data_IF_342185491416
#
_entry.id   IF_342185491416
#
_cell.length_a   1.000
_cell.length_b   1.000
_cell.length_c   1.000
_cell.angle_alpha   90.00
_cell.angle_beta   90.00
_cell.angle_gamma   90.00
#
_symmetry.space_group_name_H-M   'P 1'
#
loop_
_entity.id
_entity.type
_entity.pdbx_description
1 polymer ?
#
# COMPACT_ATOMS: atom_id res chain seq x y z
N UNK A 1 2.68 -46.71 -13.07
CA UNK A 1 1.83 -47.00 -13.11
C UNK A 1 1.36 -45.44 -13.37
N UNK A 2 0.31 -45.36 -14.81
CA UNK A 2 -0.04 -43.82 -14.70
C UNK A 2 -1.17 -43.68 -14.08
N UNK A 3 -0.29 -42.03 -13.25
CA UNK A 3 -1.50 -41.67 -12.14
C UNK A 3 -2.88 -40.91 -12.38
N UNK A 4 -3.65 -41.75 -11.74
CA UNK A 4 -5.27 -40.88 -11.85
C UNK A 4 -4.86 -39.55 -11.78
N UNK A 5 -5.96 -38.78 -12.90
CA UNK A 5 -6.04 -37.73 -12.55
C UNK A 5 -6.09 -37.18 -10.78
N UNK A 6 -5.34 -35.99 -10.56
CA UNK A 6 -5.53 -35.58 -8.59
C UNK A 6 -6.58 -34.39 -9.05
N UNK A 7 -7.45 -34.28 -8.12
CA UNK A 7 -8.39 -32.89 -8.29
C UNK A 7 -7.47 -31.94 -7.58
N UNK A 8 -7.68 -30.95 -7.62
CA UNK A 8 -7.07 -29.56 -7.12
C UNK A 8 -6.58 -29.69 -5.77
N UNK A 9 -7.82 -29.67 -4.99
CA UNK A 9 -7.28 -29.48 -3.99
C UNK A 9 -6.21 -30.49 -3.09
N UNK A 10 -6.55 -31.69 -3.51
CA UNK A 10 -5.29 -33.05 -3.34
C UNK A 10 -3.98 -32.35 -3.60
N UNK A 11 -3.95 -31.49 -5.07
CA UNK A 11 -3.04 -31.17 -5.43
C UNK A 11 -2.04 -30.11 -4.41
N UNK A 12 -2.86 -29.18 -3.84
CA UNK A 12 -2.46 -27.76 -3.18
C UNK A 12 -1.79 -28.64 -2.06
N UNK A 13 -2.26 -29.81 -1.38
CA UNK A 13 -2.18 -30.36 0.20
C UNK A 13 -0.61 -30.55 -0.10
N UNK A 14 -0.07 -31.06 -1.09
CA UNK A 14 1.24 -32.42 -1.29
C UNK A 14 2.42 -31.34 -1.56
N UNK A 15 1.89 -29.82 -2.00
CA UNK A 15 2.75 -28.70 -2.35
C UNK A 15 3.07 -28.02 -1.11
N UNK A 16 4.36 -28.09 -1.02
CA UNK A 16 4.98 -26.57 0.29
C UNK A 16 4.57 -25.27 0.17
N UNK A 17 3.88 -24.91 1.27
CA UNK A 17 3.51 -23.59 0.87
C UNK A 17 4.92 -22.55 0.93
N UNK A 18 5.61 -22.83 1.80
CA UNK A 18 7.27 -22.33 2.22
C UNK A 18 7.91 -22.57 0.98
N UNK A 19 8.44 -23.99 0.68
CA UNK A 19 9.19 -24.13 0.09
C UNK A 19 9.09 -24.40 -1.80
N UNK A 20 7.61 -24.37 -1.53
CA UNK A 20 7.36 -25.03 -3.03
C UNK A 20 7.51 -26.86 -3.64
N UNK A 21 8.10 -27.23 -2.50
CA UNK A 21 8.61 -28.64 -2.65
C UNK A 21 7.07 -29.42 -2.92
N UNK A 22 7.57 -31.07 -3.58
CA UNK A 22 5.92 -31.23 -3.83
C UNK A 22 6.72 -32.35 -2.46
N UNK A 23 5.69 -32.72 -1.14
CA UNK A 23 5.95 -33.46 0.05
C UNK A 23 4.94 -34.71 0.09
N UNK A 24 4.57 -35.69 0.31
CA UNK A 24 3.56 -36.51 0.51
C UNK A 24 3.38 -36.38 2.01
N UNK A 25 4.06 -36.01 2.78
CA UNK A 25 3.98 -36.01 3.96
C UNK A 25 3.81 -34.54 4.42
N UNK A 26 3.16 -33.39 3.31
CA UNK A 26 2.94 -32.08 3.89
C UNK A 26 1.36 -32.57 4.66
N UNK A 27 1.51 -31.40 5.90
CA UNK A 27 0.56 -31.86 7.05
C UNK A 27 -0.79 -30.42 6.15
N UNK A 28 -1.63 -31.06 5.92
CA UNK A 28 -2.77 -29.70 5.97
C UNK A 28 -3.24 -28.27 6.46
N UNK A 29 -3.00 -27.36 5.91
CA UNK A 29 -3.37 -25.94 6.49
C UNK A 29 -4.70 -26.10 6.68
N UNK A 30 -5.65 -26.11 8.02
CA UNK A 30 -6.64 -25.76 8.26
C UNK A 30 -6.68 -24.02 8.87
N UNK A 31 -7.71 -23.69 8.99
CA UNK A 31 -8.22 -22.25 9.53
C UNK A 31 -8.23 -22.34 11.07
N UNK A 32 -7.40 -21.65 11.61
CA UNK A 32 -7.22 -20.88 13.26
C UNK A 32 -5.60 -21.90 13.35
N UNK A 33 -4.89 -22.73 12.39
CA UNK A 33 -3.59 -23.14 12.62
C UNK A 33 -2.94 -22.57 12.89
N UNK A 34 -2.30 -22.72 14.19
CA UNK A 34 -1.41 -21.42 14.61
C UNK A 34 -0.10 -21.71 13.59
N UNK A 35 0.24 -22.81 13.00
CA UNK A 35 1.01 -22.41 11.76
C UNK A 35 0.75 -21.30 10.74
N UNK A 36 0.04 -20.71 10.43
CA UNK A 36 -0.48 -19.91 9.48
C UNK A 36 -0.10 -18.56 9.57
N UNK A 37 -0.12 -18.20 11.35
CA UNK A 37 0.77 -17.01 11.58
C UNK A 37 2.01 -16.90 11.68
N UNK A 38 2.81 -18.03 11.58
CA UNK A 38 4.54 -18.09 11.60
C UNK A 38 4.68 -18.26 9.66
N UNK A 39 3.58 -18.56 8.92
CA UNK A 39 4.10 -18.28 8.12
C UNK A 39 4.03 -17.04 7.31
N UNK A 40 2.70 -16.41 7.59
CA UNK A 40 2.78 -15.28 7.23
C UNK A 40 4.57 -14.00 7.99
N UNK A 41 4.37 -14.21 8.86
CA UNK A 41 5.47 -13.73 9.50
C UNK A 41 6.82 -13.81 8.36
N UNK A 42 7.21 -15.12 8.18
CA UNK A 42 8.53 -15.80 8.29
C UNK A 42 8.37 -16.26 6.82
N UNK A 43 7.64 -16.42 5.89
CA UNK A 43 7.78 -16.73 4.57
C UNK A 43 6.95 -16.16 3.86
N UNK A 44 5.96 -16.14 4.12
CA UNK A 44 5.11 -15.34 2.89
C UNK A 44 3.88 -14.72 3.87
N UNK A 45 4.37 -13.02 3.82
CA UNK A 45 3.18 -11.80 4.60
C UNK A 45 1.79 -11.73 4.11
N UNK A 46 1.57 -12.11 2.92
CA UNK A 46 0.43 -12.36 1.90
C UNK A 46 -0.15 -13.14 1.51
N UNK A 47 0.00 -14.27 2.38
CA UNK A 47 -0.39 -15.86 2.17
C UNK A 47 -1.87 -15.60 2.62
N UNK A 48 -2.44 -16.44 2.11
CA UNK A 48 -3.87 -16.87 2.20
C UNK A 48 -4.31 -17.87 1.75
N UNK A 49 -4.88 -18.58 2.63
CA UNK A 49 -4.74 -20.24 2.42
C UNK A 49 -6.41 -20.19 1.51
N UNK A 50 -7.04 -19.53 1.54
CA UNK A 50 -8.57 -19.12 0.52
C UNK A 50 -8.60 -19.18 -0.81
N UNK A 51 -7.21 -18.48 -1.15
CA UNK A 51 -6.98 -18.89 -2.26
C UNK A 51 -6.54 -20.35 -3.22
N UNK A 52 -7.25 -20.63 -3.82
CA UNK A 52 -7.32 -21.43 -4.99
C UNK A 52 -5.80 -21.57 -5.60
N UNK A 53 -5.19 -20.83 -5.91
CA UNK A 53 -3.83 -20.67 -6.21
C UNK A 53 -2.46 -20.90 -5.17
N UNK A 54 -3.23 -20.54 -3.65
CA UNK A 54 -2.67 -21.04 -2.74
C UNK A 54 -2.13 -22.59 -2.69
N UNK A 55 -1.04 -23.45 -2.62
CA UNK A 55 -0.53 -24.71 -1.85
C UNK A 55 -1.35 -24.29 -0.24
N UNK A 56 -1.59 -25.44 0.31
CA UNK A 56 -2.43 -25.35 1.90
C UNK A 56 -1.66 -27.18 2.58
N UNK A 57 -0.68 -27.35 1.58
CA UNK A 57 0.80 -27.75 2.44
C UNK A 57 1.29 -27.87 3.05
N UNK A 58 2.17 -28.03 4.15
CA UNK A 58 3.44 -27.60 4.80
C UNK A 58 4.18 -28.69 5.31
N UNK A 59 5.33 -28.91 4.60
CA UNK A 59 6.18 -30.32 4.92
C UNK A 59 7.12 -29.70 6.32
N UNK A 60 7.16 -31.45 6.70
CA UNK A 60 7.78 -30.98 8.09
C UNK A 60 9.16 -30.49 8.13
N UNK A 61 10.17 -30.40 7.45
CA UNK A 61 11.72 -29.50 6.95
C UNK A 61 10.65 -27.68 7.78
N UNK A 62 10.05 -27.71 6.70
CA UNK A 62 9.73 -26.16 6.86
C UNK A 62 8.77 -25.61 7.98
N UNK A 63 8.23 -26.62 8.88
CA UNK A 63 7.58 -26.46 10.15
C UNK A 63 8.60 -26.29 10.67
N UNK A 64 9.60 -27.33 10.26
CA UNK A 64 10.80 -27.26 11.84
C UNK A 64 11.76 -25.83 12.08
N UNK A 65 12.10 -25.10 10.56
CA UNK A 65 12.41 -24.14 10.41
C UNK A 65 11.34 -22.96 10.65
N UNK A 66 10.22 -23.33 10.52
CA UNK A 66 8.95 -21.73 11.48
C UNK A 66 9.27 -21.75 12.85
N UNK A 67 9.53 -23.14 13.44
CA UNK A 67 9.76 -22.95 14.70
C UNK A 67 11.22 -22.73 15.72
N UNK A 68 12.17 -22.79 14.80
CA UNK A 68 13.05 -22.51 14.84
C UNK A 68 13.55 -20.54 14.70
N UNK A 69 12.92 -20.19 13.14
CA UNK A 69 12.92 -18.85 13.13
C UNK A 69 12.13 -18.18 14.13
N UNK A 70 11.03 -18.51 14.98
CA UNK A 70 10.23 -18.20 16.23
C UNK A 70 10.94 -18.51 17.47
N UNK A 71 11.99 -19.41 17.41
CA UNK A 71 12.68 -19.09 18.33
C UNK A 71 13.98 -18.40 18.37
N UNK A 72 14.26 -17.38 17.41
CA UNK A 72 15.13 -16.36 17.32
C UNK A 72 16.47 -17.30 16.40
N UNK A 73 16.58 -18.41 15.93
CA UNK A 73 17.41 -19.19 15.51
C UNK A 73 17.21 -18.70 14.00
N UNK A 74 18.86 -18.48 13.55
CA UNK A 74 19.20 -17.61 11.89
C UNK A 74 19.30 -19.09 11.04
N UNK A 75 17.58 -18.73 10.45
CA UNK A 75 17.65 -19.71 9.12
C UNK A 75 19.11 -19.85 8.34
N UNK A 76 19.28 -20.94 7.12
CA UNK A 76 20.89 -20.78 6.33
C UNK A 76 19.79 -19.69 5.09
N UNK A 77 20.81 -18.83 3.96
CA UNK A 77 20.42 -18.22 3.21
C UNK A 77 20.05 -19.12 2.00
N UNK A 78 20.01 -20.38 2.11
CA UNK A 78 19.68 -21.25 1.05
C UNK A 78 18.05 -21.24 1.68
N UNK A 79 17.60 -21.29 2.45
CA UNK A 79 16.36 -21.74 3.04
C UNK A 79 15.41 -20.50 2.55
N UNK A 80 16.33 -19.32 3.28
CA UNK A 80 15.44 -17.92 2.85
C UNK A 80 15.08 -17.53 1.28
N UNK A 81 16.21 -17.98 0.33
CA UNK A 81 15.78 -17.66 -0.85
C UNK A 81 14.83 -18.51 -1.32
N UNK A 82 15.08 -19.89 -1.12
CA UNK A 82 14.11 -20.98 -1.19
C UNK A 82 12.28 -20.80 -1.48
N UNK A 83 12.42 -19.79 -0.01
CA UNK A 83 11.04 -19.86 0.36
C UNK A 83 10.83 -17.89 0.26
N UNK A 84 11.39 -16.77 -0.52
CA UNK A 84 11.42 -16.12 -1.35
C UNK A 84 10.82 -16.24 -2.54
N UNK A 85 11.63 -17.06 -3.35
CA UNK A 85 11.26 -17.91 -4.46
C UNK A 85 10.22 -18.41 -4.97
N UNK A 86 9.93 -18.86 -3.72
CA UNK A 86 8.50 -19.99 -3.58
C UNK A 86 7.37 -18.57 -3.73
N UNK A 87 7.70 -17.81 -2.96
CA UNK A 87 6.14 -16.69 -3.10
C UNK A 87 5.94 -15.46 -4.14
N UNK A 88 7.15 -15.49 -4.75
CA UNK A 88 7.25 -15.36 -6.39
C UNK A 88 6.77 -16.44 -7.08
N UNK A 89 6.91 -17.34 -6.94
CA UNK A 89 6.52 -18.62 -8.31
C UNK A 89 5.20 -18.87 -7.86
N UNK A 90 4.53 -18.21 -7.27
CA UNK A 90 2.98 -18.63 -6.45
C UNK A 90 2.47 -17.28 -7.23
N UNK A 91 2.78 -15.61 -6.79
CA UNK A 91 1.96 -15.31 -7.93
C UNK A 91 2.15 -15.30 -8.89
N UNK A 92 2.80 -15.40 -9.61
CA UNK A 92 2.98 -15.76 -10.87
C UNK A 92 2.65 -16.63 -11.62
N UNK A 93 1.45 -17.54 -10.35
CA UNK A 93 0.86 -18.88 -11.03
C UNK A 93 -0.93 -18.08 -12.04
N UNK A 94 -1.30 -18.51 -13.30
CA UNK A 94 -2.48 -18.13 -13.70
C UNK A 94 -3.51 -18.48 -12.54
N UNK A 95 -4.26 -17.52 -12.56
CA UNK A 95 -5.93 -17.48 -12.03
C UNK A 95 -6.45 -19.18 -12.36
N UNK A 96 -6.57 -19.66 -11.52
CA UNK A 96 -7.68 -20.84 -11.68
C UNK A 96 -8.56 -21.00 -12.40
N UNK A 97 -8.97 -20.94 -13.61
CA UNK A 97 -9.75 -21.34 -14.17
C UNK A 97 -11.21 -21.60 -14.14
N UNK A 98 -10.98 -22.32 -12.73
CA UNK A 98 -12.40 -22.95 -11.97
C UNK A 98 -12.50 -24.43 -12.05
N UNK A 99 -13.63 -24.77 -11.15
CA UNK A 99 -14.06 -26.39 -10.59
C UNK A 99 -14.61 -26.43 -12.50
N UNK A 100 -14.56 -26.15 -13.57
CA UNK A 100 -15.86 -26.96 -14.45
C UNK A 100 -14.81 -27.66 -15.37
N UNK A 101 -13.07 -27.45 -15.38
CA UNK A 101 -12.46 -27.91 -16.29
C UNK A 101 -11.96 -29.10 -15.60
N UNK A 102 -12.38 -30.07 -16.65
CA UNK A 102 -12.06 -32.10 -16.46
C UNK A 102 -10.58 -32.48 -16.26
N UNK A 103 -10.07 -31.49 -16.12
CA UNK A 103 -8.42 -31.16 -15.95
C UNK A 103 -7.71 -29.97 -15.83
N UNK A 104 -7.11 -29.55 -14.68
CA UNK A 104 -6.49 -28.33 -14.25
C UNK A 104 -5.22 -28.83 -14.54
N UNK A 105 -4.96 -27.13 -15.29
CA UNK A 105 -3.42 -27.39 -15.68
C UNK A 105 -2.71 -26.04 -14.76
N UNK A 106 -2.97 -25.73 -13.83
CA UNK A 106 -2.10 -25.15 -13.02
C UNK A 106 -0.79 -25.63 -12.23
N UNK A 107 -0.05 -24.96 -12.42
CA UNK A 107 1.53 -25.36 -11.44
C UNK A 107 1.08 -26.37 -10.43
N UNK A 108 -0.09 -26.18 -9.74
CA UNK A 108 0.09 -26.97 -8.60
C UNK A 108 -0.49 -28.47 -9.11
N UNK A 109 -1.25 -28.82 -9.88
CA UNK A 109 -1.64 -29.59 -10.71
C UNK A 109 -0.73 -30.49 -11.43
N UNK A 110 0.21 -29.58 -12.05
CA UNK A 110 1.16 -29.95 -13.21
C UNK A 110 2.04 -30.58 -11.98
N UNK A 111 2.70 -29.63 -11.29
CA UNK A 111 3.51 -30.66 -10.12
C UNK A 111 3.16 -31.34 -9.49
N UNK A 112 1.93 -31.57 -8.72
CA UNK A 112 1.37 -32.99 -8.21
C UNK A 112 1.57 -33.92 -9.32
N UNK A 113 1.18 -33.81 -10.40
CA UNK A 113 1.12 -34.99 -11.54
C UNK A 113 2.61 -35.50 -12.57
N UNK A 114 3.32 -34.72 -12.07
CA UNK A 114 5.12 -34.80 -12.10
C UNK A 114 5.46 -35.72 -11.24
N UNK A 115 6.47 -35.90 -11.66
CA UNK A 115 7.53 -37.02 -10.84
C UNK A 115 8.35 -36.70 -9.82
N UNK A 116 9.26 -35.39 -10.68
CA UNK A 116 9.72 -34.26 -10.07
C UNK A 116 9.37 -33.65 -8.36
N UNK A 117 10.39 -33.57 -7.51
CA UNK A 117 9.97 -32.96 -6.31
C UNK A 117 10.00 -31.57 -6.46
N UNK A 118 10.61 -31.02 -7.42
CA UNK A 118 10.67 -29.50 -7.73
C UNK A 118 10.53 -29.32 -9.16
N UNK A 119 9.78 -28.21 -10.01
CA UNK A 119 9.55 -27.91 -11.35
C UNK A 119 10.71 -26.67 -11.00
N UNK A 120 11.55 -26.80 -12.61
CA UNK A 120 12.62 -25.65 -12.61
C UNK A 120 11.57 -24.64 -12.89
N UNK A 121 12.16 -23.48 -12.98
CA UNK A 121 11.55 -22.09 -12.95
C UNK A 121 11.12 -21.93 -14.43
N UNK A 122 12.24 -22.05 -14.87
CA UNK A 122 12.40 -21.47 -16.18
C UNK A 122 11.61 -22.39 -17.28
N UNK A 123 10.91 -23.85 -16.87
CA UNK A 123 9.86 -24.79 -17.46
C UNK A 123 8.58 -24.08 -16.82
N UNK A 124 8.56 -23.50 -15.96
CA UNK A 124 6.80 -23.14 -15.60
C UNK A 124 6.89 -21.41 -16.23
N UNK A 125 7.99 -20.54 -16.32
CA UNK A 125 7.99 -19.83 -17.58
C UNK A 125 8.07 -19.66 -18.88
N UNK A 126 8.51 -20.85 -19.52
CA UNK A 126 8.43 -21.29 -20.88
C UNK A 126 7.13 -21.69 -21.10
N UNK A 127 5.95 -22.87 -20.28
CA UNK A 127 4.78 -23.16 -19.89
C UNK A 127 3.65 -21.86 -20.19
N UNK A 128 3.90 -20.88 -19.90
CA UNK A 128 2.96 -19.55 -19.37
C UNK A 128 3.61 -18.62 -20.38
N UNK A 129 4.32 -18.77 -21.12
CA UNK A 129 4.93 -17.67 -22.14
C UNK A 129 3.96 -17.51 -23.26
N UNK A 130 3.62 -18.65 -23.25
CA UNK A 130 2.48 -19.32 -24.75
C UNK A 130 1.10 -18.61 -24.68
N UNK A 131 0.53 -18.68 -23.77
CA UNK A 131 -1.05 -17.92 -23.58
C UNK A 131 -0.94 -16.58 -24.06
N UNK A 132 -1.61 -16.73 -25.26
CA UNK A 132 -1.72 -15.32 -25.23
C UNK A 132 -3.23 -14.66 -24.74
N UNK A 133 -3.01 -13.04 -24.49
CA UNK A 133 -3.49 -12.59 -24.36
C UNK A 133 -3.33 -12.28 -22.78
N UNK A 134 -2.22 -11.62 -22.41
CA UNK A 134 -2.47 -11.44 -21.23
C UNK A 134 -1.03 -9.74 -21.65
N UNK A 135 -2.07 -8.45 -21.87
CA UNK A 135 -1.44 -7.41 -22.00
C UNK A 135 -0.46 -7.32 -21.19
N UNK A 136 1.10 -7.55 -21.93
CA UNK A 136 2.44 -7.27 -21.61
C UNK A 136 2.15 -6.07 -20.72
N UNK A 137 2.26 -5.45 -19.65
CA UNK A 137 2.47 -4.54 -18.96
C UNK A 137 3.66 -3.88 -19.51
N UNK A 138 3.52 -2.81 -20.56
CA UNK A 138 4.32 -2.05 -21.05
C UNK A 138 5.27 -1.25 -20.44
N UNK A 139 6.15 -2.06 -19.65
CA UNK A 139 7.28 -1.78 -18.69
C UNK A 139 7.98 -0.62 -19.41
N UNK A 140 7.16 0.74 -19.29
CA UNK A 140 7.84 2.01 -19.66
C UNK A 140 9.51 1.90 -19.68
N UNK A 141 10.38 1.90 -20.08
CA UNK A 141 11.71 2.13 -20.65
C UNK A 141 12.46 3.17 -20.18
N UNK A 142 12.67 3.69 -18.69
CA UNK A 142 13.14 5.08 -18.48
C UNK A 142 14.38 5.30 -18.35
N UNK A 143 14.93 5.79 -19.29
CA UNK A 143 16.25 6.34 -18.89
C UNK A 143 17.03 7.00 -17.96
N UNK A 144 17.48 6.56 -17.31
CA UNK A 144 18.45 6.30 -15.84
C UNK A 144 19.09 8.00 -15.87
N UNK A 145 19.88 8.47 -17.07
CA UNK A 145 20.41 9.65 -16.89
C UNK A 145 19.44 10.96 -17.21
N UNK A 146 18.29 11.03 -17.52
CA UNK A 146 17.83 12.27 -17.89
C UNK A 146 15.93 11.82 -17.67
N UNK A 147 15.65 10.54 -17.05
CA UNK A 147 14.42 10.37 -16.82
C UNK A 147 12.98 10.62 -17.74
N UNK A 148 13.48 10.57 -19.43
CA UNK A 148 12.95 10.55 -20.37
C UNK A 148 12.13 8.93 -20.77
N UNK A 149 11.20 8.87 -21.15
CA UNK A 149 10.25 7.09 -21.68
C UNK A 149 11.40 6.80 -22.91
N UNK A 150 11.89 5.67 -22.74
CA UNK A 150 12.63 5.59 -24.00
C UNK A 150 11.64 4.48 -24.88
N UNK A 151 11.90 4.29 -26.25
CA UNK A 151 11.20 3.52 -26.83
C UNK A 151 11.81 2.73 -28.05
N UNK A 152 10.61 1.72 -28.74
CA UNK A 152 11.23 1.77 -30.38
C UNK A 152 10.34 2.76 -30.89
N UNK A 153 10.56 3.54 -31.30
CA UNK A 153 10.65 4.90 -32.59
C UNK A 153 10.32 5.99 -31.72
N UNK A 154 10.74 6.51 -30.81
CA UNK A 154 10.87 7.51 -29.42
C UNK A 154 12.49 7.98 -29.80
N UNK A 155 12.33 9.39 -30.11
CA UNK A 155 13.78 10.21 -30.34
C UNK A 155 14.10 10.48 -29.14
N UNK A 156 15.58 9.78 -28.69
CA UNK A 156 15.66 10.16 -26.84
C UNK A 156 17.33 11.09 -27.25
N UNK A 157 17.08 12.29 -27.24
CA UNK A 157 18.25 13.48 -26.88
C UNK A 157 18.55 13.48 -25.68
N UNK A 158 19.59 12.48 -25.05
CA UNK A 158 19.55 12.61 -23.37
C UNK A 158 20.52 14.21 -23.19
N UNK A 159 19.75 14.60 -22.62
CA UNK A 159 20.02 16.20 -22.25
C UNK A 159 19.85 16.45 -20.85
N UNK A 160 21.01 16.70 -19.44
CA UNK A 160 21.05 17.08 -18.51
C UNK A 160 19.78 18.66 -17.98
N UNK A 161 19.85 19.27 -18.90
CA UNK A 161 18.70 20.71 -18.89
C UNK A 161 17.46 19.86 -18.60
N UNK A 162 16.63 18.74 -18.86
CA UNK A 162 15.48 18.01 -19.51
C UNK A 162 14.99 17.33 -17.90
N UNK A 163 15.89 17.34 -17.26
CA UNK A 163 15.88 16.09 -16.31
C UNK A 163 14.27 16.52 -15.40
N UNK A 164 14.41 17.81 -14.97
CA UNK A 164 13.60 18.28 -13.87
C UNK A 164 12.37 18.23 -14.59
N UNK A 165 12.02 18.50 -16.11
CA UNK A 165 10.66 18.90 -16.41
C UNK A 165 10.75 17.26 -17.04
N UNK A 166 11.51 16.10 -17.22
CA UNK A 166 10.85 14.66 -17.26
C UNK A 166 10.77 14.31 -16.23
N UNK A 167 10.67 14.52 -14.83
CA UNK A 167 10.51 14.12 -14.03
C UNK A 167 9.33 14.66 -13.07
N UNK A 168 8.87 15.69 -13.86
CA UNK A 168 7.10 16.42 -13.57
C UNK A 168 6.32 15.69 -14.48
N UNK A 169 6.62 15.31 -15.69
CA UNK A 169 5.70 14.12 -16.65
C UNK A 169 5.74 12.89 -16.11
N UNK A 170 6.74 12.45 -15.30
CA UNK A 170 6.76 10.91 -14.84
C UNK A 170 5.83 10.84 -13.72
N UNK A 171 5.64 11.62 -13.04
CA UNK A 171 5.30 12.13 -11.40
C UNK A 171 3.66 11.99 -12.09
N UNK A 172 3.11 13.34 -12.73
CA UNK A 172 2.10 13.18 -13.55
C UNK A 172 1.25 12.31 -13.90
N UNK A 173 2.21 11.13 -14.03
CA UNK A 173 1.91 9.72 -15.36
C UNK A 173 1.04 8.99 -14.55
N UNK A 174 1.70 9.11 -12.96
CA UNK A 174 1.62 7.87 -11.54
C UNK A 174 0.09 8.11 -11.31
N UNK A 175 -0.83 8.69 -11.50
CA UNK A 175 -2.46 8.90 -11.28
C UNK A 175 -2.59 9.73 -9.94
N UNK A 176 -2.88 10.72 -10.15
CA UNK A 176 -3.73 12.08 -9.31
C UNK A 176 -3.53 12.00 -7.51
N UNK A 177 -4.19 10.75 -7.17
CA UNK A 177 -4.08 10.22 -5.95
C UNK A 177 -2.78 10.23 -5.00
N UNK A 178 -1.92 9.68 -6.17
CA UNK A 178 -0.66 9.44 -5.47
C UNK A 178 0.32 10.79 -5.34
N UNK A 179 0.09 11.15 -6.46
CA UNK A 179 0.71 12.23 -6.80
C UNK A 179 0.51 13.78 -5.38
N UNK A 180 -1.19 13.83 -5.38
CA UNK A 180 -1.52 14.11 -4.03
C UNK A 180 -0.53 14.27 -2.79
N UNK A 181 -1.09 12.83 -2.10
CA UNK A 181 -0.06 12.23 -1.18
C UNK A 181 1.41 12.42 -1.51
N UNK A 182 1.84 12.45 -2.34
CA UNK A 182 3.35 12.51 -2.25
C UNK A 182 3.33 14.44 -2.12
N UNK A 183 3.12 14.87 -2.74
CA UNK A 183 2.59 16.64 -2.48
C UNK A 183 2.21 16.98 -1.16
N UNK A 184 1.73 16.41 -0.61
CA UNK A 184 0.98 16.75 0.80
C UNK A 184 2.00 16.26 1.71
N UNK A 185 3.25 15.34 1.58
CA UNK A 185 4.03 14.97 2.67
C UNK A 185 4.95 15.89 2.33
N UNK A 186 5.76 16.06 1.07
CA UNK A 186 6.73 17.10 0.86
C UNK A 186 6.22 18.66 1.16
N UNK A 187 5.10 19.09 1.27
CA UNK A 187 4.73 19.96 1.67
C UNK A 187 4.98 20.45 3.50
N UNK A 188 4.43 19.04 4.05
CA UNK A 188 4.56 19.05 5.88
C UNK A 188 5.99 19.50 5.96
N UNK A 189 6.98 18.07 5.26
CA UNK A 189 8.71 18.24 5.39
C UNK A 189 9.16 19.79 5.40
N UNK A 190 8.82 20.88 4.09
CA UNK A 190 9.22 21.55 3.90
C UNK A 190 8.61 23.15 5.20
N UNK A 191 7.30 22.45 5.97
CA UNK A 191 6.83 23.31 6.83
C UNK A 191 7.96 23.10 7.96
N UNK A 192 8.13 21.87 8.12
CA UNK A 192 9.07 21.62 9.33
C UNK A 192 10.05 22.39 9.27
N UNK A 193 11.05 22.05 7.98
CA UNK A 193 12.33 22.53 7.59
C UNK A 193 12.47 24.27 7.64
N UNK A 194 11.56 24.90 7.47
CA UNK A 194 11.04 26.28 7.81
C UNK A 194 10.95 26.59 8.91
N UNK A 195 10.49 25.96 10.69
CA UNK A 195 10.24 26.22 11.99
C UNK A 195 9.37 27.43 11.19
N UNK A 196 7.71 26.81 10.40
CA UNK A 196 6.95 28.02 10.78
C UNK A 196 5.71 27.12 11.49
N UNK A 197 5.83 27.39 12.97
CA UNK A 197 4.69 26.93 13.60
C UNK A 197 3.53 27.48 13.89
N UNK A 198 3.69 28.91 13.31
CA UNK A 198 2.06 29.85 13.85
C UNK A 198 1.67 30.08 13.10
N UNK A 199 2.02 29.89 11.72
CA UNK A 199 0.74 30.76 10.64
C UNK A 199 0.52 29.15 9.17
N UNK A 200 0.78 28.47 9.60
CA UNK A 200 0.66 27.43 8.31
C UNK A 200 0.31 27.84 7.22
N UNK A 201 1.41 28.53 6.71
CA UNK A 201 1.37 28.57 5.77
C UNK A 201 2.47 28.57 5.03
N UNK A 202 2.77 27.74 3.70
CA UNK A 202 4.36 27.68 2.94
C UNK A 202 4.39 28.72 1.95
N UNK A 203 5.38 29.42 2.04
CA UNK A 203 6.11 29.95 0.67
C UNK A 203 6.66 29.06 0.17
N UNK A 204 6.43 28.61 -1.55
CA UNK A 204 7.21 28.33 -2.28
C UNK A 204 7.79 29.20 -3.37
N UNK A 205 8.85 29.20 -3.60
CA UNK A 205 9.48 29.34 -4.17
C UNK A 205 9.49 29.42 -5.97
N UNK A 206 8.82 30.07 -6.83
CA UNK A 206 8.74 30.23 -8.13
C UNK A 206 9.49 31.04 -8.87
N UNK A 207 9.70 30.31 -10.09
CA UNK A 207 11.32 30.93 -10.79
C UNK A 207 10.81 32.36 -10.73
N UNK A 208 9.38 32.74 -10.45
CA UNK A 208 9.24 34.66 -10.44
C UNK A 208 8.70 34.73 -8.97
N UNK A 209 7.78 35.11 -8.74
CA UNK A 209 6.58 35.70 -7.80
C UNK A 209 6.86 34.59 -7.06
N UNK A 210 6.82 34.46 -5.57
CA UNK A 210 6.56 32.95 -4.72
C UNK A 210 5.04 33.02 -4.85
N UNK A 211 4.80 31.68 -4.15
CA UNK A 211 3.53 31.03 -4.39
C UNK A 211 3.64 30.74 -2.60
N UNK A 212 2.09 31.62 -2.10
CA UNK A 212 2.19 31.39 -0.95
C UNK A 212 0.46 30.26 -0.56
N UNK A 213 0.64 29.39 -0.10
CA UNK A 213 0.10 28.44 0.29
C UNK A 213 -0.65 27.80 2.06
N UNK A 214 -1.99 28.47 2.18
CA UNK A 214 -2.34 28.03 3.57
C UNK A 214 -2.37 26.52 3.68
N UNK A 215 -1.93 25.33 4.35
CA UNK A 215 -1.91 23.98 4.72
C UNK A 215 -3.08 23.75 5.92
N UNK A 216 -4.03 23.39 5.91
CA UNK A 216 -4.81 22.61 6.62
C UNK A 216 -5.94 24.14 6.77
N UNK A 217 -6.95 23.77 8.22
CA UNK A 217 -8.22 24.46 8.05
C UNK A 217 -7.50 25.79 8.91
N UNK A 218 -8.08 27.13 8.16
CA UNK A 218 -8.03 27.97 9.24
C UNK A 218 -8.49 28.12 10.68
N UNK A 219 -7.89 28.18 11.31
CA UNK A 219 -8.12 28.35 12.61
C UNK A 219 -9.72 29.18 12.97
N UNK A 220 -10.88 28.38 13.61
CA UNK A 220 -11.99 29.05 13.75
C UNK A 220 -12.00 29.94 14.56
N UNK A 221 -11.67 31.22 14.75
CA UNK A 221 -11.87 32.06 15.99
C UNK A 221 -12.56 31.81 17.13
N UNK A 222 -12.50 30.82 17.77
CA UNK A 222 -14.16 31.07 18.93
C UNK A 222 -14.51 32.36 19.17
N UNK A 223 -15.76 32.77 19.19
CA UNK A 223 -16.37 34.11 19.03
C UNK A 223 -17.13 33.81 20.26
N UNK A 224 -17.35 34.72 21.19
CA UNK A 224 -18.59 34.29 22.23
C UNK A 224 -20.00 35.28 21.43
N UNK A 225 -20.72 34.13 21.11
CA UNK A 225 -21.95 34.47 20.55
C UNK A 225 -23.25 35.10 21.20
N UNK A 226 -23.62 35.54 20.75
CA UNK A 226 -24.93 36.77 21.26
C UNK A 226 -25.96 35.76 22.26
N UNK A 227 -25.90 34.81 22.03
CA UNK A 227 -26.86 33.83 22.44
C UNK A 227 -26.08 33.13 24.29
N UNK A 228 -24.72 33.27 24.17
CA UNK A 228 -23.79 33.71 25.40
C UNK A 228 -24.47 34.71 26.29
N UNK A 229 -24.02 35.78 26.01
CA UNK A 229 -24.62 37.10 26.54
C UNK A 229 -26.04 36.82 26.88
N UNK A 230 -27.21 36.14 25.79
CA UNK A 230 -28.52 36.18 26.74
C UNK A 230 -28.69 35.05 27.77
N UNK A 231 -28.10 33.97 27.98
CA UNK A 231 -27.85 33.28 29.04
C UNK A 231 -27.46 34.00 30.45
N UNK A 232 -26.43 34.51 30.38
CA UNK A 232 -25.82 35.24 30.97
C UNK A 232 -26.60 36.23 31.77
N UNK A 233 -27.57 36.92 30.86
CA UNK A 233 -28.63 37.86 31.33
C UNK A 233 -29.76 37.09 31.72
N UNK A 234 -30.60 36.09 31.54
CA UNK A 234 -31.03 35.53 31.94
C UNK A 234 -31.32 34.65 33.53
N UNK A 235 -29.26 34.44 33.69
CA UNK A 235 -29.13 33.76 34.51
C UNK A 235 -28.41 34.91 36.19
N UNK A 236 -28.11 35.84 35.70
CA UNK A 236 -27.96 37.19 36.70
C UNK A 236 -28.96 38.07 36.71
N UNK A 237 -30.12 37.79 36.21
CA UNK A 237 -31.13 39.05 35.90
C UNK A 237 -30.48 40.50 35.89
N UNK A 238 -29.06 40.62 34.77
CA UNK A 238 -29.24 42.11 34.46
C UNK A 238 -29.74 42.51 33.39
N UNK A 239 -29.46 43.73 33.27
CA UNK A 239 -30.30 44.80 32.70
C UNK A 239 -29.22 44.88 31.12
N UNK A 240 -30.01 44.89 29.96
CA UNK A 240 -29.74 45.22 28.80
C UNK A 240 -28.43 46.08 28.42
N UNK A 241 -27.99 47.48 29.44
CA UNK A 241 -27.29 48.16 29.64
C UNK A 241 -25.68 47.75 29.93
N UNK A 242 -26.09 46.51 31.08
CA UNK A 242 -24.85 45.92 31.58
C UNK A 242 -24.21 44.70 30.77
N UNK A 243 -25.31 44.28 30.21
CA UNK A 243 -24.45 43.14 29.02
C UNK A 243 -24.44 43.90 27.79
N UNK A 244 -24.85 45.15 27.50
CA UNK A 244 -24.13 45.78 26.05
C UNK A 244 -22.59 46.61 26.89
N UNK A 245 -22.29 46.81 27.80
CA UNK A 245 -21.05 47.14 28.76
C UNK A 245 -20.29 46.47 28.52
N UNK A 246 -20.93 44.99 29.11
CA UNK A 246 -19.55 43.86 29.09
C UNK A 246 -18.81 43.47 28.03
N UNK A 247 -20.10 42.91 26.79
CA UNK A 247 -19.44 42.95 25.10
C UNK A 247 -18.61 44.41 25.20
N UNK A 248 -19.02 45.37 25.05
CA UNK A 248 -18.33 46.17 24.24
C UNK A 248 -16.65 46.26 25.18
N UNK A 249 -16.90 45.69 26.50
CA UNK A 249 -15.30 45.81 26.89
C UNK A 249 -14.55 44.86 26.69
N UNK A 250 -14.92 43.20 26.62
CA UNK A 250 -14.77 42.20 25.65
C UNK A 250 -14.48 42.18 24.20
N UNK A 251 -14.77 43.12 23.78
CA UNK A 251 -14.95 43.76 22.34
C UNK A 251 -13.22 44.33 22.38
N UNK A 252 -13.21 45.43 23.13
CA UNK A 252 -11.95 46.35 23.08
C UNK A 252 -10.46 44.93 23.61
N UNK A 253 -10.59 43.75 24.15
CA UNK A 253 -9.48 43.41 24.29
C UNK A 253 -9.07 42.05 23.35
N UNK A 254 -10.43 41.25 23.23
CA UNK A 254 -10.49 40.18 22.05
C UNK A 254 -10.50 40.89 20.53
N UNK A 255 -10.97 42.29 20.28
CA UNK A 255 -11.25 42.35 19.11
C UNK A 255 -12.38 42.25 18.41
N UNK A 256 -12.79 43.42 17.15
CA UNK A 256 -14.25 42.85 16.95
C UNK A 256 -14.99 41.45 16.37
N UNK A 257 -14.10 41.15 15.80
CA UNK A 257 -13.98 39.11 15.28
C UNK A 257 -14.37 38.72 16.61
N UNK A 258 -13.71 39.09 17.87
CA UNK A 258 -13.66 37.91 19.10
C UNK A 258 -15.28 37.43 19.58
N UNK A 259 -16.17 38.94 19.27
CA UNK A 259 -17.36 38.82 19.93
C UNK A 259 -18.27 38.98 18.89
N UNK A 260 -19.82 38.45 18.64
CA UNK A 260 -20.51 38.70 17.59
C UNK A 260 -21.47 39.77 18.15
N UNK A 261 -21.78 40.46 16.80
CA UNK A 261 -22.31 41.72 17.32
C UNK A 261 -23.99 41.83 17.30
N UNK A 262 -24.84 42.46 18.44
CA UNK A 262 -25.86 43.01 18.83
C UNK A 262 -26.61 43.55 17.59
N UNK A 263 -26.11 43.75 16.27
CA UNK A 263 -26.56 44.41 15.67
C UNK A 263 -28.27 43.74 15.06
N UNK A 264 -28.89 43.93 15.92
CA UNK A 264 -30.87 43.03 14.94
C UNK A 264 -30.83 43.16 13.63
N UNK A 265 -31.32 42.72 12.89
CA UNK A 265 -32.04 42.20 11.88
C UNK A 265 -33.44 42.82 12.27
#
# INVERSE_FOLDING_TARGET
MPNKPRDHFSSRKLICVCCGDKNLKCIELVTGNPLLILIQLYANTNYNMTLLSNPIGLCPTCKIYLYSAKKGETLSLVTLERWLLTSERIKLLPRFKGETVSTCDCLLCIMSRDKSKSINLQDVLNMYINDPEVPKEVIDKICCTCYQRIGSGIQHPCNKRDIVQNLKTLLMSTGLKTVEQKLSKSLKEIQQFKNIELDNTVTLSTGGTPLSLQIGKKPTLKTISTQTFYNIKRKHDMSDYTIDSIAMELRKYLGRLGVESNSSK
#
